data_IF_819535090857
#
_entry.id   IF_819535090857
#
_cell.length_a   1.000
_cell.length_b   1.000
_cell.length_c   1.000
_cell.angle_alpha   90.00
_cell.angle_beta   90.00
_cell.angle_gamma   90.00
#
_symmetry.space_group_name_H-M   'P 1'
#
loop_
_entity.id
_entity.type
_entity.pdbx_description
1 polymer ?
#
# COMPACT_ATOMS: atom_id res chain seq x y z
N UNK A 1 -0.56 28.87 -16.26
CA UNK A 1 -1.42 30.04 -16.70
C UNK A 1 -2.59 30.51 -16.24
N UNK A 2 -3.19 29.69 -16.38
CA UNK A 2 -5.36 30.03 -16.69
C UNK A 2 -5.45 30.02 -14.91
N UNK A 3 -5.88 29.50 -14.42
CA UNK A 3 -5.95 29.88 -12.85
C UNK A 3 -5.59 31.00 -12.32
N UNK A 4 -4.19 31.51 -12.44
CA UNK A 4 -3.37 32.52 -11.91
C UNK A 4 -4.24 33.88 -12.37
N UNK A 5 -4.69 33.52 -13.98
CA UNK A 5 -5.26 35.25 -14.20
C UNK A 5 -6.60 35.11 -13.74
N UNK A 6 -7.56 34.22 -13.95
CA UNK A 6 -8.59 34.02 -13.41
C UNK A 6 -9.22 33.92 -11.65
N UNK A 7 -8.21 33.55 -11.55
CA UNK A 7 -8.72 33.49 -9.66
C UNK A 7 -8.99 32.35 -8.99
N UNK A 8 -9.27 31.57 -10.35
CA UNK A 8 -9.43 29.99 -9.90
C UNK A 8 -8.39 29.65 -9.38
N UNK A 9 -8.92 28.39 -8.19
CA UNK A 9 -7.93 27.55 -7.54
C UNK A 9 -7.29 26.28 -8.68
N UNK A 10 -5.63 25.81 -8.37
CA UNK A 10 -5.06 24.99 -8.93
C UNK A 10 -5.68 23.39 -8.65
N UNK A 11 -6.50 23.11 -7.55
CA UNK A 11 -7.37 22.04 -7.50
C UNK A 11 -8.12 21.68 -8.43
N UNK A 12 -7.69 20.69 -8.86
CA UNK A 12 -8.74 20.22 -10.20
C UNK A 12 -10.11 18.64 -9.56
N UNK A 13 -10.12 18.85 -8.64
CA UNK A 13 -11.16 17.72 -7.80
C UNK A 13 -10.91 16.48 -8.04
N UNK A 14 -9.47 15.82 -7.94
CA UNK A 14 -8.98 14.76 -8.22
C UNK A 14 -8.77 13.92 -6.85
N UNK A 15 -8.89 12.85 -6.51
CA UNK A 15 -9.36 11.66 -5.57
C UNK A 15 -8.03 11.44 -4.76
N UNK A 16 -7.03 12.14 -5.01
CA UNK A 16 -5.53 12.65 -4.36
C UNK A 16 -5.69 13.74 -3.62
N UNK A 17 -6.30 14.36 -4.30
CA UNK A 17 -6.07 16.43 -3.66
C UNK A 17 -7.53 15.95 -2.54
N UNK A 18 -8.47 14.81 -2.58
CA UNK A 18 -9.40 15.14 -1.69
C UNK A 18 -8.77 14.90 0.26
N UNK A 19 -8.93 15.53 0.91
CA UNK A 19 -8.78 15.47 2.01
C UNK A 19 -9.05 14.13 3.13
N UNK A 20 -7.77 13.95 3.50
CA UNK A 20 -8.38 12.27 3.84
C UNK A 20 -8.60 12.53 5.50
N UNK A 21 -9.32 11.61 5.64
CA UNK A 21 -10.38 11.55 7.30
C UNK A 21 -10.33 10.28 7.62
N UNK A 22 -10.36 10.32 9.16
CA UNK A 22 -9.95 9.23 10.19
C UNK A 22 -10.86 9.43 10.67
N UNK A 23 -11.70 8.71 10.70
CA UNK A 23 -12.98 8.90 11.40
C UNK A 23 -13.52 7.39 11.96
N UNK A 24 -13.75 7.14 13.60
CA UNK A 24 -14.26 5.90 13.99
C UNK A 24 -13.53 4.56 14.12
N UNK A 25 -11.99 4.87 13.59
CA UNK A 25 -10.96 3.90 14.18
C UNK A 25 -10.30 3.98 15.58
N UNK A 26 -10.11 4.86 16.01
CA UNK A 26 -9.48 4.53 17.42
C UNK A 26 -10.72 4.95 18.18
N UNK A 27 -10.43 4.64 19.93
CA UNK A 27 -11.19 4.76 20.76
C UNK A 27 -11.05 6.09 21.19
N UNK A 28 -10.22 7.03 20.71
CA UNK A 28 -9.66 8.50 21.20
C UNK A 28 -9.72 9.35 20.11
N UNK A 29 -11.06 9.94 19.76
CA UNK A 29 -10.72 10.45 18.04
C UNK A 29 -10.15 11.46 18.27
N UNK A 30 -9.19 12.27 19.15
CA UNK A 30 -8.51 13.35 19.11
C UNK A 30 -7.11 13.07 18.45
N UNK A 31 -6.59 11.72 19.03
CA UNK A 31 -5.92 11.09 18.09
C UNK A 31 -5.21 10.65 16.62
N UNK A 32 -6.80 10.35 16.40
CA UNK A 32 -7.42 10.56 14.77
C UNK A 32 -7.40 12.15 14.57
N UNK A 33 -7.95 12.76 14.68
CA UNK A 33 -7.95 14.08 14.17
C UNK A 33 -6.28 14.43 14.29
N UNK A 34 -5.39 14.57 15.43
CA UNK A 34 -3.74 14.63 15.51
C UNK A 34 -3.08 14.43 13.49
N UNK A 35 -3.20 13.22 13.64
CA UNK A 35 -3.04 12.42 12.29
C UNK A 35 -3.42 12.73 10.90
N UNK A 36 -4.77 13.03 11.20
CA UNK A 36 -5.33 13.35 9.68
C UNK A 36 -4.98 14.82 9.68
N UNK A 37 -4.69 15.96 10.77
CA UNK A 37 -4.18 17.00 10.50
C UNK A 37 -2.52 17.22 9.79
N UNK A 38 -1.90 15.92 10.51
CA UNK A 38 -1.17 15.87 10.10
C UNK A 38 -0.48 15.30 8.65
N UNK A 39 -1.05 14.08 8.28
CA UNK A 39 -1.58 13.96 6.88
C UNK A 39 -1.57 15.21 6.04
N UNK A 40 -2.96 15.65 6.24
CA UNK A 40 -3.25 16.82 5.27
C UNK A 40 -2.95 18.36 5.04
N UNK A 41 -1.19 18.33 6.32
CA UNK A 41 -0.40 19.27 6.19
C UNK A 41 0.19 19.20 4.85
N UNK A 42 0.83 18.02 4.36
CA UNK A 42 1.82 17.37 4.01
C UNK A 42 1.47 17.49 2.87
N UNK A 43 2.74 17.50 1.68
CA UNK A 43 2.19 17.19 0.19
C UNK A 43 1.41 16.00 -0.30
N UNK A 44 0.54 16.12 -1.02
CA UNK A 44 -0.16 15.13 -1.59
C UNK A 44 0.33 13.97 -1.92
N UNK A 45 2.00 13.66 -1.89
CA UNK A 45 2.55 12.42 -2.48
C UNK A 45 3.13 12.22 -1.45
N UNK A 46 3.10 13.07 -0.23
CA UNK A 46 4.08 12.14 0.96
C UNK A 46 2.98 10.70 1.20
N UNK A 47 3.90 10.11 1.55
CA UNK A 47 3.39 8.50 1.97
C UNK A 47 4.26 8.21 3.47
N UNK A 48 3.56 8.15 4.36
CA UNK A 48 4.31 9.05 6.06
C UNK A 48 4.88 6.70 5.81
N UNK A 49 5.91 6.71 6.39
CA UNK A 49 6.05 5.30 7.35
C UNK A 49 5.14 5.37 8.92
N UNK A 50 5.63 4.25 9.62
CA UNK A 50 5.06 3.47 10.84
C UNK A 50 5.46 4.80 11.78
N UNK A 51 6.70 5.47 11.79
CA UNK A 51 7.21 6.07 12.82
C UNK A 51 6.50 7.17 12.62
N UNK A 52 6.47 7.67 11.44
CA UNK A 52 5.68 9.48 11.73
C UNK A 52 4.72 9.11 11.99
N UNK A 53 3.70 8.26 12.16
CA UNK A 53 2.09 8.29 12.96
C UNK A 53 2.34 7.91 14.09
N UNK A 54 3.41 7.19 14.18
CA UNK A 54 3.76 6.57 15.88
C UNK A 54 4.16 7.78 16.61
N UNK A 55 4.86 8.81 16.22
CA UNK A 55 5.32 10.21 16.52
C UNK A 55 4.83 11.38 16.94
N UNK A 56 3.48 11.56 16.10
CA UNK A 56 2.10 11.81 15.65
C UNK A 56 1.13 11.37 17.16
N UNK A 57 1.24 9.97 17.53
CA UNK A 57 0.38 10.12 18.29
C UNK A 57 1.11 9.72 19.70
N UNK A 58 2.32 10.02 19.78
CA UNK A 58 3.18 10.19 21.39
C UNK A 58 3.31 11.40 21.38
N UNK A 59 3.46 12.53 20.59
CA UNK A 59 3.56 13.74 20.64
C UNK A 59 2.13 14.04 21.23
N UNK A 60 1.53 13.91 20.58
CA UNK A 60 -0.36 13.82 20.90
C UNK A 60 -0.60 13.32 22.63
N UNK A 61 -0.46 12.28 22.79
CA UNK A 61 -0.18 11.60 24.39
C UNK A 61 0.40 12.58 25.13
N UNK A 62 1.58 13.05 24.75
CA UNK A 62 2.94 13.32 25.67
C UNK A 62 1.77 14.99 25.92
N UNK A 63 1.43 16.06 25.27
CA UNK A 63 0.72 16.79 25.22
C UNK A 63 -0.76 16.89 25.84
N UNK A 64 -1.54 15.85 25.20
CA UNK A 64 -3.14 15.54 26.00
C UNK A 64 -2.86 15.84 27.43
N UNK A 65 -4.52 16.47 27.76
CA UNK A 65 -4.50 16.15 29.72
C UNK A 65 -6.14 15.35 28.83
N UNK A 66 -6.51 14.48 30.00
CA UNK A 66 -5.88 12.94 30.15
C UNK A 66 -6.62 11.52 30.13
N UNK A 67 -6.83 10.74 30.72
CA UNK A 67 -5.39 10.14 30.96
C UNK A 67 -4.58 9.61 29.54
N UNK A 68 -3.41 9.58 29.66
CA UNK A 68 -2.62 9.19 29.18
C UNK A 68 -3.03 7.59 28.34
N UNK A 69 -2.67 7.40 27.23
CA UNK A 69 -2.28 6.01 26.60
C UNK A 69 -1.30 5.37 27.13
N UNK A 70 -1.45 3.74 27.58
CA UNK A 70 -0.28 3.25 27.62
C UNK A 70 0.56 3.22 26.22
N UNK A 71 2.30 2.85 26.54
CA UNK A 71 3.21 2.55 25.16
C UNK A 71 2.47 1.49 24.50
N UNK A 72 2.14 0.23 25.18
CA UNK A 72 1.05 -0.58 24.61
C UNK A 72 -0.15 0.00 23.40
N UNK A 73 -1.20 1.03 24.49
CA UNK A 73 -2.01 1.22 23.44
C UNK A 73 -1.35 2.57 22.97
N UNK A 74 -0.65 3.06 22.47
CA UNK A 74 0.22 4.21 21.52
C UNK A 74 0.43 3.30 20.50
N UNK A 75 1.67 1.70 20.88
CA UNK A 75 1.74 0.99 19.50
C UNK A 75 0.53 0.48 18.70
N UNK A 76 -0.69 -0.14 19.49
CA UNK A 76 -1.77 -0.53 19.10
C UNK A 76 -2.35 0.66 18.04
N UNK A 77 -2.57 1.82 18.68
CA UNK A 77 -3.66 2.76 18.09
C UNK A 77 -1.97 3.20 16.86
N UNK A 78 -1.23 3.19 16.41
CA UNK A 78 -0.28 3.90 15.81
C UNK A 78 -0.48 3.04 14.71
N UNK A 79 -0.28 1.40 14.51
CA UNK A 79 -0.85 0.80 13.98
C UNK A 79 -1.82 0.86 13.12
N UNK A 80 -2.88 0.66 13.53
CA UNK A 80 -4.29 0.97 13.45
C UNK A 80 -4.70 2.22 12.74
N UNK A 81 -4.25 3.07 12.60
CA UNK A 81 -3.67 4.38 12.26
C UNK A 81 -3.12 4.47 11.50
N UNK A 82 -1.90 4.15 10.64
CA UNK A 82 -1.12 3.69 10.00
C UNK A 82 -1.79 2.92 8.43
N UNK A 83 -2.43 1.29 9.03
CA UNK A 83 -3.17 0.72 8.22
C UNK A 83 -4.41 1.44 7.35
N UNK A 84 -4.70 2.01 7.85
CA UNK A 84 -6.24 2.88 7.56
C UNK A 84 -5.79 3.78 6.84
N UNK A 85 -4.49 5.20 6.85
CA UNK A 85 -4.28 5.86 6.31
C UNK A 85 -3.73 5.67 5.25
N UNK A 86 -3.01 3.87 4.89
CA UNK A 86 -2.20 3.44 3.91
C UNK A 86 -3.75 3.13 2.53
N UNK A 87 -4.53 2.22 3.69
CA UNK A 87 -5.92 1.76 2.77
C UNK A 87 -6.55 3.23 2.58
N UNK A 88 -6.47 4.39 2.50
CA UNK A 88 -7.19 5.54 1.87
C UNK A 88 -6.57 6.37 1.22
N UNK A 89 -5.04 5.73 1.06
CA UNK A 89 -4.21 6.32 0.27
C UNK A 89 -4.01 5.83 -0.78
N UNK A 90 -4.03 4.37 -0.91
CA UNK A 90 -3.82 3.27 -2.22
C UNK A 90 -5.25 3.56 -2.52
N UNK A 91 -6.25 3.57 -2.40
CA UNK A 91 -7.82 3.62 -2.65
C UNK A 91 -7.76 4.81 -3.28
N UNK A 92 -7.30 5.83 -2.82
CA UNK A 92 -7.45 7.37 -3.87
C UNK A 92 -6.35 7.18 -5.06
N UNK A 93 -5.77 6.46 -4.76
CA UNK A 93 -3.96 6.35 -5.93
C UNK A 93 -4.83 5.05 -7.01
N UNK A 94 -5.47 4.21 -6.25
CA UNK A 94 -6.29 3.54 -7.40
C UNK A 94 -7.40 4.14 -8.49
N UNK A 95 -8.09 4.90 -7.34
CA UNK A 95 -9.02 5.70 -8.14
C UNK A 95 -9.00 6.98 -9.19
N UNK A 96 -7.98 7.44 -8.37
CA UNK A 96 -7.26 8.44 -9.72
C UNK A 96 -6.26 7.85 -10.94
N UNK A 97 -5.76 6.61 -10.65
CA UNK A 97 -5.48 5.76 -12.13
C UNK A 97 -6.74 5.91 -12.70
N UNK A 98 -7.74 5.40 -12.68
CA UNK A 98 -9.20 5.40 -13.16
C UNK A 98 -9.69 6.05 -14.67
N UNK A 99 -8.57 7.65 -13.43
CA UNK A 99 -9.29 8.93 -14.59
C UNK A 99 -8.09 9.46 -15.05
N UNK A 100 -6.79 8.73 -14.73
CA UNK A 100 -5.62 9.24 -15.64
C UNK A 100 -5.28 8.76 -16.77
N UNK A 101 -5.26 7.44 -16.74
CA UNK A 101 -5.85 6.26 -17.25
C UNK A 101 -6.52 5.11 -17.58
N UNK A 102 -7.57 6.35 -18.18
CA UNK A 102 -8.89 5.82 -18.52
C UNK A 102 -8.75 4.13 -19.04
N UNK A 103 -9.33 2.99 -18.51
CA UNK A 103 -9.19 1.99 -18.52
C UNK A 103 -10.39 1.51 -20.18
N UNK A 104 -9.97 1.56 -21.08
CA UNK A 104 -11.26 1.23 -22.04
C UNK A 104 -11.92 0.13 -21.76
N UNK A 105 -13.50 0.46 -21.81
CA UNK A 105 -14.36 -1.11 -21.04
C UNK A 105 -13.96 -2.18 -22.23
N UNK A 106 -12.89 -3.02 -22.26
CA UNK A 106 -13.19 -3.43 -23.32
C UNK A 106 -14.22 -4.45 -23.31
N UNK A 107 -15.05 -4.43 -24.06
CA UNK A 107 -16.57 -5.21 -24.02
C UNK A 107 -16.42 -6.67 -24.20
N UNK A 108 -15.43 -7.08 -25.19
CA UNK A 108 -14.86 -8.57 -25.49
C UNK A 108 -13.62 -8.63 -25.82
N UNK A 109 -13.22 -9.71 -24.44
CA UNK A 109 -11.55 -10.32 -25.34
C UNK A 109 -11.29 -11.02 -26.86
N UNK A 110 -10.60 -10.40 -27.32
CA UNK A 110 -10.27 -11.28 -28.62
C UNK A 110 -9.99 -12.62 -28.58
N UNK A 111 -9.36 -13.07 -27.28
CA UNK A 111 -8.62 -14.55 -26.92
C UNK A 111 -10.05 -15.33 -26.60
N UNK A 112 -11.19 -14.51 -26.70
CA UNK A 112 -12.19 -15.52 -26.51
C UNK A 112 -13.20 -16.27 -27.34
N UNK A 113 -12.81 -15.36 -28.88
CA UNK A 113 -13.24 -16.08 -30.29
C UNK A 113 -11.94 -16.89 -30.92
N UNK A 114 -10.44 -16.87 -30.64
CA UNK A 114 -9.32 -16.97 -31.12
C UNK A 114 -8.59 -17.85 -30.22
N UNK A 115 -8.87 -19.20 -30.67
CA UNK A 115 -8.44 -20.15 -29.62
C UNK A 115 -6.64 -20.74 -29.63
N UNK A 116 -5.93 -19.92 -31.02
CA UNK A 116 -4.72 -19.95 -31.14
C UNK A 116 -3.92 -18.86 -30.00
N UNK A 117 -4.49 -17.93 -30.05
CA UNK A 117 -4.33 -17.11 -29.06
C UNK A 117 -4.93 -16.81 -27.81
N UNK A 118 -5.67 -17.74 -27.58
CA UNK A 118 -5.47 -18.30 -25.93
C UNK A 118 -4.46 -19.14 -25.37
N UNK A 119 -4.34 -20.24 -26.29
CA UNK A 119 -3.70 -21.20 -26.46
C UNK A 119 -2.24 -20.67 -26.01
N UNK A 120 -1.52 -19.68 -26.61
CA UNK A 120 -0.46 -18.82 -26.62
C UNK A 120 -0.20 -17.82 -25.63
N UNK A 121 -1.41 -17.21 -25.07
CA UNK A 121 -1.34 -16.32 -24.05
C UNK A 121 -1.35 -17.58 -22.86
N UNK A 122 -2.30 -18.90 -22.72
CA UNK A 122 -2.05 -19.60 -21.68
C UNK A 122 -0.58 -20.18 -21.34
N UNK A 123 -0.27 -20.02 -22.52
CA UNK A 123 1.73 -20.53 -22.80
C UNK A 123 3.06 -19.65 -22.11
N UNK A 124 1.86 -17.73 -22.41
CA UNK A 124 2.73 -16.94 -21.82
C UNK A 124 2.56 -16.66 -20.29
N UNK A 125 1.64 -17.16 -19.60
CA UNK A 125 1.21 -17.48 -18.49
C UNK A 125 2.02 -18.60 -18.04
N UNK A 126 2.31 -19.69 -18.11
CA UNK A 126 3.28 -20.14 -17.90
C UNK A 126 4.92 -19.89 -18.06
N UNK A 127 5.24 -19.22 -19.01
CA UNK A 127 6.72 -18.68 -19.28
C UNK A 127 6.94 -17.40 -18.29
N UNK A 128 6.00 -16.55 -17.57
CA UNK A 128 5.77 -15.38 -16.52
C UNK A 128 6.75 -16.11 -15.24
N UNK A 129 7.52 -15.69 -15.23
CA UNK A 129 8.31 -15.46 -13.51
C UNK A 129 6.88 -14.99 -12.51
N UNK A 130 7.14 -15.77 -11.90
CA UNK A 130 6.04 -15.56 -10.33
C UNK A 130 6.99 -14.01 -9.82
N UNK A 131 5.96 -13.28 -9.54
CA UNK A 131 6.20 -12.04 -8.92
C UNK A 131 6.97 -12.57 -7.08
N UNK A 132 6.61 -13.90 -6.84
CA UNK A 132 6.94 -14.63 -5.89
C UNK A 132 8.48 -15.19 -5.97
N UNK A 133 8.55 -15.57 -7.14
CA UNK A 133 9.93 -16.02 -7.63
C UNK A 133 10.98 -15.37 -7.65
N UNK A 134 10.81 -13.97 -8.14
CA UNK A 134 11.84 -12.80 -8.03
C UNK A 134 11.79 -12.16 -6.49
N UNK A 135 11.02 -12.21 -5.66
CA UNK A 135 10.94 -11.41 -4.40
C UNK A 135 11.64 -12.79 -3.98
N UNK A 136 11.51 -13.95 -3.69
CA UNK A 136 12.08 -15.17 -3.14
C UNK A 136 13.77 -15.23 -3.67
N UNK A 137 14.05 -14.34 -4.65
CA UNK A 137 15.30 -14.96 -4.87
C UNK A 137 16.25 -13.51 -4.69
N UNK A 138 15.39 -12.59 -4.33
CA UNK A 138 16.22 -11.06 -3.84
C UNK A 138 16.20 -11.69 -2.40
N UNK A 139 15.16 -12.50 -1.43
CA UNK A 139 15.68 -12.64 -0.19
C UNK A 139 16.16 -13.42 -0.19
N UNK A 140 17.00 -14.32 -1.02
CA UNK A 140 18.18 -15.18 -0.43
C UNK A 140 19.26 -14.68 -1.08
N UNK A 141 19.48 -13.48 -1.72
CA UNK A 141 20.36 -12.93 -2.18
C UNK A 141 20.52 -11.98 -1.31
N UNK A 142 19.87 -11.17 -0.12
CA UNK A 142 20.03 -10.47 0.94
C UNK A 142 20.64 -11.47 2.04
N UNK A 143 20.02 -12.73 2.26
CA UNK A 143 20.30 -13.83 3.28
C UNK A 143 21.96 -13.92 3.57
N UNK A 144 22.32 -14.37 1.47
CA UNK A 144 23.36 -15.19 1.74
C UNK A 144 24.63 -13.31 1.60
N UNK A 145 24.22 -12.44 1.54
CA UNK A 145 25.07 -11.15 1.32
C UNK A 145 25.27 -10.99 2.92
N UNK A 146 24.86 -10.88 3.84
CA UNK A 146 24.59 -10.30 5.23
C UNK A 146 24.47 -9.31 5.27
N UNK A 147 24.04 -7.86 4.16
CA UNK A 147 24.17 -6.88 4.64
C UNK A 147 22.71 -6.01 5.23
N UNK A 148 23.45 -5.97 6.50
CA UNK A 148 22.47 -5.49 7.21
C UNK A 148 21.94 -3.95 6.32
N UNK A 149 20.74 -3.75 6.86
CA UNK A 149 19.37 -2.66 6.11
C UNK A 149 20.55 -1.44 6.72
N UNK A 150 21.23 -1.11 5.89
CA UNK A 150 21.56 0.50 6.20
C UNK A 150 20.36 1.51 5.90
N UNK A 151 20.18 2.36 6.91
CA UNK A 151 19.13 3.04 6.75
C UNK A 151 19.56 4.36 5.55
N UNK A 152 18.73 4.70 4.75
CA UNK A 152 19.33 5.55 3.46
C UNK A 152 18.40 6.76 4.19
N UNK A 153 19.83 7.34 4.48
CA UNK A 153 19.16 9.25 4.72
C UNK A 153 18.41 9.84 3.68
N UNK A 154 17.33 10.54 3.91
CA UNK A 154 16.43 10.69 2.93
C UNK A 154 16.81 12.41 2.69
N UNK A 155 17.85 12.38 1.37
CA UNK A 155 18.29 13.27 0.71
C UNK A 155 17.23 14.33 0.09
N UNK A 156 16.66 15.36 0.67
CA UNK A 156 15.67 16.27 0.27
C UNK A 156 15.74 16.73 -1.25
N UNK A 157 16.65 16.17 -2.09
CA UNK A 157 16.95 17.17 -3.84
C UNK A 157 16.09 16.34 -4.13
N UNK A 158 15.51 14.83 -4.31
CA UNK A 158 15.23 13.55 -5.04
C UNK A 158 13.39 13.90 -5.80
N UNK A 159 13.22 15.32 -5.30
CA UNK A 159 12.00 15.87 -5.15
C UNK A 159 11.60 16.94 -6.36
N UNK A 160 13.09 17.67 -7.28
CA UNK A 160 12.88 18.63 -7.98
C UNK A 160 12.96 18.14 -9.49
N UNK A 161 11.98 17.42 -10.52
CA UNK A 161 11.48 17.50 -11.32
C UNK A 161 12.81 18.20 -12.38
N UNK A 162 14.05 18.17 -13.20
CA UNK A 162 15.06 18.62 -13.94
C UNK A 162 14.12 19.06 -15.32
N UNK A 163 13.63 20.72 -15.31
CA UNK A 163 13.35 21.11 -16.66
C UNK A 163 14.60 21.81 -17.11
N UNK A 164 14.90 20.30 -18.22
CA UNK A 164 16.04 21.19 -18.97
C UNK A 164 16.04 21.19 -20.59
N UNK A 165 15.70 22.68 -20.70
CA UNK A 165 15.24 23.08 -21.78
C UNK A 165 15.97 23.76 -22.39
N UNK A 166 17.34 23.05 -23.62
CA UNK A 166 18.26 23.38 -24.02
C UNK A 166 17.94 23.29 -25.89
N UNK A 167 17.91 24.03 -26.48
CA UNK A 167 17.60 24.21 -27.84
C UNK A 167 18.93 24.09 -28.51
N UNK A 168 19.19 22.96 -29.40
CA UNK A 168 20.32 22.94 -30.61
C UNK A 168 19.68 22.04 -31.42
N UNK A 169 19.58 23.01 -32.27
CA UNK A 169 19.61 22.62 -33.79
C UNK A 169 20.33 22.83 -34.58
N UNK A 170 20.88 21.49 -35.11
CA UNK A 170 21.83 21.11 -36.42
C UNK A 170 21.27 20.28 -37.11
N UNK A 171 21.24 20.97 -38.42
CA UNK A 171 20.82 20.82 -40.02
C UNK A 171 21.53 19.79 -40.60
N UNK A 172 20.61 18.92 -41.96
CA UNK A 172 21.89 18.35 -42.97
C UNK A 172 22.06 16.69 -42.76
N UNK A 173 21.56 15.75 -43.59
CA UNK A 173 21.18 15.72 -44.64
C UNK A 173 20.29 14.25 -45.28
N UNK A 174 19.90 13.97 -46.25
CA UNK A 174 18.78 13.02 -46.40
C UNK A 174 19.87 12.74 -47.39
N UNK A 175 20.03 11.08 -47.81
CA UNK A 175 20.70 10.21 -49.02
C UNK A 175 20.03 8.59 -48.71
N UNK A 176 18.92 8.42 -50.20
CA UNK A 176 18.41 7.42 -49.97
C UNK A 176 19.11 5.70 -50.39
N UNK A 177 18.41 5.06 -49.91
CA UNK A 177 18.83 3.85 -50.57
C UNK A 177 19.87 2.84 -50.42
N UNK A 178 19.63 1.63 -49.69
CA UNK A 178 19.35 0.12 -51.08
C UNK A 178 19.52 -0.97 -49.76
N UNK A 179 18.60 -1.85 -50.20
CA UNK A 179 18.28 -3.17 -49.92
C UNK A 179 19.19 -4.12 -49.95
N UNK A 180 19.48 -4.71 -48.97
CA UNK A 180 20.07 -6.46 -49.43
C UNK A 180 19.83 -7.43 -47.84
N UNK A 181 18.99 -8.05 -48.24
CA UNK A 181 18.90 -9.28 -47.12
C UNK A 181 20.68 -10.43 -47.22
N UNK A 182 20.73 -10.92 -45.74
CA UNK A 182 21.51 -11.88 -46.07
C UNK A 182 20.93 -12.94 -44.60
N UNK A 183 20.79 -13.47 -44.49
CA UNK A 183 20.41 -14.92 -43.24
C UNK A 183 21.72 -15.09 -43.29
N UNK A 184 21.51 -15.38 -41.83
CA UNK A 184 22.67 -16.23 -41.44
C UNK A 184 21.85 -17.04 -39.61
N UNK A 185 21.29 -18.18 -39.93
CA UNK A 185 20.84 -18.27 -38.21
C UNK A 185 22.18 -19.28 -37.73
N UNK A 186 22.02 -19.08 -36.47
CA UNK A 186 23.29 -20.12 -35.39
C UNK A 186 21.80 -20.62 -34.13
N UNK A 187 22.15 -21.88 -34.48
CA UNK A 187 21.50 -22.59 -33.24
C UNK A 187 22.23 -22.82 -32.63
N UNK A 188 21.40 -22.84 -31.55
CA UNK A 188 22.15 -23.45 -29.38
C UNK A 188 20.78 -24.24 -28.88
N UNK A 189 21.54 -25.22 -29.58
CA UNK A 189 21.09 -26.71 -28.95
C UNK A 189 21.72 -26.52 -27.30
N UNK A 190 20.47 -26.53 -26.47
CA UNK A 190 20.50 -26.66 -24.99
C UNK A 190 19.61 -27.84 -24.73
N UNK A 191 19.92 -29.02 -25.19
CA UNK A 191 18.96 -30.04 -24.37
C UNK A 191 19.18 -30.11 -22.55
N UNK A 192 17.73 -29.87 -22.04
CA UNK A 192 18.24 -30.27 -21.08
C UNK A 192 16.57 -30.82 -21.03
N UNK A 193 17.15 -32.40 -19.95
CA UNK A 193 16.65 -33.77 -20.09
C UNK A 193 15.10 -33.07 -19.11
N UNK A 194 13.75 -33.57 -19.39
CA UNK A 194 12.65 -33.48 -18.32
C UNK A 194 12.46 -34.73 -17.36
N UNK A 195 12.82 -34.25 -15.98
CA UNK A 195 12.26 -35.24 -15.16
C UNK A 195 11.38 -34.60 -15.05
N UNK A 196 10.41 -35.97 -14.92
CA UNK A 196 9.08 -36.24 -14.42
C UNK A 196 9.13 -35.68 -13.03
N UNK A 197 8.41 -35.02 -12.79
CA UNK A 197 7.66 -35.06 -11.05
C UNK A 197 5.99 -35.34 -11.15
N UNK A 198 6.00 -36.20 -10.46
CA UNK A 198 4.47 -36.66 -10.56
C UNK A 198 3.52 -35.92 -9.56
N UNK A 199 2.38 -36.09 -9.84
CA UNK A 199 1.05 -35.44 -9.30
C UNK A 199 1.17 -35.70 -8.67
N UNK A 200 0.70 -34.85 -6.90
CA UNK A 200 0.49 -35.58 -5.47
C UNK A 200 -0.23 -34.76 -5.38
N UNK A 201 -1.68 -34.98 -5.75
CA UNK A 201 -3.10 -34.81 -5.28
C UNK A 201 -3.59 -34.47 -3.78
N UNK A 202 -3.29 -33.23 -3.19
CA UNK A 202 -3.58 -32.92 -2.15
C UNK A 202 -5.05 -32.62 -1.64
N UNK A 203 -5.77 -33.05 -0.68
CA UNK A 203 -6.74 -33.47 -0.38
C UNK A 203 -7.90 -32.29 0.47
N UNK A 204 -8.78 -31.53 -0.21
CA UNK A 204 -9.29 -31.08 0.69
C UNK A 204 -9.99 -31.59 2.29
N UNK A 205 -9.58 -30.81 3.75
CA UNK A 205 -10.09 -31.66 4.38
C UNK A 205 -10.31 -29.87 5.19
N UNK A 206 -12.24 -29.90 5.61
CA UNK A 206 -13.04 -28.66 5.92
C UNK A 206 -12.52 -29.13 7.54
N UNK A 207 -11.99 -28.33 7.94
CA UNK A 207 -11.82 -28.04 9.53
C UNK A 207 -12.59 -26.61 10.20
N UNK A 208 -14.57 -27.37 10.65
CA UNK A 208 -15.35 -26.86 11.32
C UNK A 208 -14.63 -26.64 12.52
N UNK A 209 -14.16 -25.75 12.92
CA UNK A 209 -13.60 -25.39 14.54
C UNK A 209 -14.84 -24.59 15.28
N UNK A 210 -15.82 -24.84 16.04
CA UNK A 210 -16.66 -24.02 16.56
C UNK A 210 -16.24 -22.89 17.62
N UNK A 211 -16.80 -21.82 17.27
CA UNK A 211 -16.24 -20.53 18.48
C UNK A 211 -16.26 -20.79 20.05
N UNK A 212 -15.27 -20.67 20.67
CA UNK A 212 -15.68 -20.91 22.10
C UNK A 212 -16.77 -19.66 22.77
N UNK A 213 -17.16 -20.77 23.87
CA UNK A 213 -18.73 -19.81 24.42
C UNK A 213 -18.06 -18.91 25.37
N UNK A 214 -19.14 -17.58 25.00
CA UNK A 214 -18.70 -16.65 25.99
C UNK A 214 -18.96 -16.41 27.32
N UNK A 215 -17.83 -17.07 28.42
CA UNK A 215 -18.09 -17.41 29.50
C UNK A 215 -18.32 -15.99 30.24
N UNK A 216 -19.65 -15.22 30.45
CA UNK A 216 -20.70 -14.30 31.44
C UNK A 216 -19.58 -14.26 32.74
N UNK A 217 -19.13 -13.50 32.89
CA UNK A 217 -18.64 -12.91 34.17
C UNK A 217 -19.97 -12.86 34.65
N UNK A 218 -20.19 -13.37 35.83
CA UNK A 218 -20.99 -12.60 36.65
C UNK A 218 -20.81 -12.01 37.89
N UNK A 219 -21.42 -10.93 38.16
CA UNK A 219 -21.06 -9.98 39.39
C UNK A 219 -20.93 -10.48 40.51
N UNK A 220 -19.40 -10.59 41.26
CA UNK A 220 -19.62 -10.80 42.24
C UNK A 220 -20.29 -9.57 43.70
N UNK A 221 -21.16 -10.26 44.11
CA UNK A 221 -22.20 -9.37 45.16
C UNK A 221 -20.92 -9.11 46.14
N UNK A 222 -21.07 -7.94 46.23
CA UNK A 222 -20.51 -7.13 47.63
C UNK A 222 -21.61 -6.98 48.65
N UNK A 223 -20.77 -7.53 50.01
CA UNK A 223 -21.94 -7.46 51.26
C UNK A 223 -21.91 -5.82 51.62
N UNK A 224 -22.87 -5.87 52.08
CA UNK A 224 -23.44 -4.57 52.40
C UNK A 224 -22.88 -4.67 54.22
N UNK A 225 -22.16 -3.82 54.58
CA UNK A 225 -22.14 -3.91 55.91
C UNK A 225 -23.26 -2.77 56.27
N UNK A 226 -24.17 -3.06 57.01
CA UNK A 226 -24.84 -2.10 58.08
C UNK A 226 -24.25 -1.97 59.05
N UNK A 227 -24.17 0.07 59.18
CA UNK A 227 -24.01 0.20 60.44
C UNK A 227 -24.95 0.88 60.47
N UNK A 228 -26.05 0.31 61.75
CA UNK A 228 -26.83 1.14 62.27
C UNK A 228 -26.15 2.06 63.40
N UNK A 229 -26.52 3.45 63.40
CA UNK A 229 -26.13 3.86 64.49
C UNK A 229 -27.50 4.92 64.85
N UNK A 230 -27.30 4.99 66.55
CA UNK A 230 -28.91 5.25 66.90
C UNK A 230 -28.20 6.70 67.14
N UNK A 231 -29.13 8.14 66.55
CA UNK A 231 -29.19 9.08 66.96
C UNK A 231 -30.41 9.46 67.83
N UNK A 232 -30.19 10.03 69.26
CA UNK A 232 -31.53 10.83 69.76
C UNK A 232 -32.14 12.27 69.61
N UNK A 233 -32.74 12.59 69.24
CA UNK A 233 -33.02 13.94 69.10
C UNK A 233 -34.72 14.18 69.49
N UNK A 234 -35.71 13.94 70.16
CA UNK A 234 -36.42 14.69 70.97
C UNK A 234 -37.42 14.39 71.81
#
# INVERSE_FOLDING_TARGET
>A
MICRKTGCNFYTGRPIEKRITLQGITKCAEVSEAVEKFMNSKPIHFIPDYHDIQKVVTDFNAQARPPPLCDSEIESTAKDLFNEVIRVMRTRRRQDMEIVCPVETVTEDPADNDEELRKKLEENVKLRKSEQEVIEKFVKQQEESKEDAKEVEEDPESSAGESDDEDEEEDLTAEQGSNSGTDEATQDDQQFTRDQVEEESDSESEDDEPPPKKQRCSPKKSPRKDKTSPNSHK
#
